data_IF_409682059738
#
_entry.id   IF_409682059738
#
_cell.length_a   1.000
_cell.length_b   1.000
_cell.length_c   1.000
_cell.angle_alpha   90.00
_cell.angle_beta   90.00
_cell.angle_gamma   90.00
#
_symmetry.space_group_name_H-M   'P 1'
#
loop_
_entity.id
_entity.type
_entity.pdbx_description
1 polymer ?
#
# COMPACT_ATOMS: atom_id res chain seq x y z
N UNK A 1 -6.66 -15.33 -6.19
CA UNK A 1 -6.79 -14.69 -7.03
C UNK A 1 -5.42 -13.46 -6.83
N UNK A 2 -5.43 -13.06 -7.58
CA UNK A 2 -4.23 -11.72 -7.40
C UNK A 2 -5.27 -10.80 -7.67
N UNK A 3 -5.55 -9.63 -6.34
CA UNK A 3 -5.92 -8.21 -6.42
C UNK A 3 -5.14 -7.03 -6.84
N UNK A 4 -5.51 -6.35 -7.46
CA UNK A 4 -4.13 -5.14 -8.04
C UNK A 4 -4.07 -4.44 -6.71
N UNK A 5 -2.98 -3.81 -6.85
CA UNK A 5 -2.11 -2.89 -6.25
C UNK A 5 -2.30 -3.51 -4.24
N UNK A 6 -3.01 -4.97 -3.58
CA UNK A 6 -2.74 -5.17 -2.71
C UNK A 6 -2.09 -6.60 -2.56
N UNK A 7 -2.21 -6.82 -3.54
CA UNK A 7 -1.30 -8.50 -3.82
C UNK A 7 -0.08 -7.72 -4.49
N UNK A 8 0.82 -9.13 -3.63
CA UNK A 8 2.64 -9.06 -4.30
C UNK A 8 3.06 -10.17 -4.53
N UNK A 9 4.02 -10.73 -5.48
CA UNK A 9 5.00 -11.25 -5.31
C UNK A 9 5.99 -11.29 -4.09
N UNK A 10 6.92 -12.57 -4.13
CA UNK A 10 7.86 -12.77 -2.67
C UNK A 10 8.94 -13.88 -2.98
N UNK A 11 9.60 -13.83 -2.76
CA UNK A 11 10.74 -15.09 -2.45
C UNK A 11 10.28 -15.86 -1.24
N UNK A 12 9.85 -16.98 -1.98
CA UNK A 12 9.22 -18.33 -0.89
C UNK A 12 9.65 -18.62 -0.08
N UNK A 13 11.44 -18.12 0.15
CA UNK A 13 12.26 -19.04 0.97
C UNK A 13 12.34 -17.96 2.68
N UNK A 14 12.18 -16.90 2.18
CA UNK A 14 11.53 -15.76 3.26
C UNK A 14 10.52 -15.41 3.52
N UNK A 15 8.89 -15.44 2.68
CA UNK A 15 7.68 -15.23 2.71
C UNK A 15 6.89 -16.47 2.41
N UNK A 16 5.92 -16.89 3.25
CA UNK A 16 4.77 -17.53 2.65
C UNK A 16 3.80 -17.15 2.13
N UNK A 17 2.84 -17.84 1.33
CA UNK A 17 1.88 -17.66 0.79
C UNK A 17 0.67 -17.05 1.76
N UNK A 18 0.49 -16.36 1.68
CA UNK A 18 -1.00 -16.01 2.61
C UNK A 18 -0.34 -15.17 3.55
N UNK A 19 0.76 -14.48 3.78
CA UNK A 19 1.82 -13.77 4.65
C UNK A 19 0.92 -12.10 4.10
N UNK A 20 1.05 -11.90 5.50
CA UNK A 20 0.47 -9.90 5.70
C UNK A 20 1.83 -9.19 5.72
N UNK A 21 2.19 -7.91 4.65
CA UNK A 21 3.20 -6.96 5.17
C UNK A 21 2.41 -5.65 5.06
N UNK A 22 2.72 -4.87 6.21
CA UNK A 22 2.62 -3.25 6.25
C UNK A 22 3.55 -3.23 5.63
N UNK A 23 3.45 -1.82 4.79
CA UNK A 23 4.05 -0.24 4.05
C UNK A 23 3.22 0.77 4.81
N UNK A 24 3.85 1.32 5.76
CA UNK A 24 3.25 2.75 6.67
C UNK A 24 3.40 3.93 5.01
N UNK A 25 3.77 4.05 4.84
CA UNK A 25 3.82 4.95 3.52
C UNK A 25 2.84 4.87 2.71
N UNK A 26 2.21 3.66 2.51
CA UNK A 26 1.12 3.49 1.15
C UNK A 26 -0.29 3.60 1.83
N UNK A 27 -0.39 3.67 2.92
CA UNK A 27 -1.46 3.74 4.23
C UNK A 27 -2.10 5.08 3.77
N UNK A 28 -3.62 5.03 3.40
CA UNK A 28 -3.95 6.64 3.09
C UNK A 28 -3.89 7.07 1.39
N UNK A 29 -2.95 6.38 1.29
CA UNK A 29 -2.38 6.76 -0.85
C UNK A 29 -3.60 6.77 -1.61
N UNK A 30 -3.92 7.58 -2.37
CA UNK A 30 -4.74 7.06 -3.42
C UNK A 30 -4.36 6.06 -4.52
N UNK A 31 -5.28 5.22 -5.33
CA UNK A 31 -5.33 4.18 -6.16
C UNK A 31 -6.29 4.40 -6.99
N UNK A 32 -5.81 5.09 -7.97
CA UNK A 32 -6.66 4.88 -9.38
C UNK A 32 -7.06 3.63 -10.26
N UNK A 33 -8.22 3.02 -10.33
CA UNK A 33 -8.29 1.96 -10.80
C UNK A 33 -8.21 2.03 -12.36
N UNK A 34 -7.84 1.12 -13.11
CA UNK A 34 -8.37 0.74 -14.33
C UNK A 34 -9.63 1.44 -15.12
N UNK A 35 -10.65 1.35 -14.13
CA UNK A 35 -12.22 2.22 -14.60
C UNK A 35 -12.40 3.44 -14.08
N UNK A 36 -11.00 3.87 -13.58
CA UNK A 36 -10.97 5.47 -13.07
C UNK A 36 -11.66 5.41 -11.72
N UNK A 37 -12.38 4.92 -11.19
CA UNK A 37 -12.51 4.90 -9.61
C UNK A 37 -11.46 5.07 -8.75
N UNK A 38 -11.21 5.61 -7.95
CA UNK A 38 -9.96 6.17 -7.02
C UNK A 38 -10.48 5.63 -5.53
N UNK A 39 -9.74 4.60 -4.92
CA UNK A 39 -9.65 3.90 -3.92
C UNK A 39 -8.45 4.19 -2.70
N UNK A 40 -8.46 4.57 -1.62
CA UNK A 40 -7.86 4.36 -0.24
C UNK A 40 -6.84 3.39 -0.20
N UNK A 41 -5.67 3.23 -0.59
CA UNK A 41 -5.12 2.05 -0.46
C UNK A 41 -4.84 1.79 1.29
N UNK A 42 -4.76 0.53 2.05
CA UNK A 42 -5.08 0.09 3.54
C UNK A 42 -4.08 0.27 4.10
N UNK A 43 -2.05 0.43 3.42
CA UNK A 43 -1.07 0.32 3.78
C UNK A 43 -0.48 -1.33 3.87
N UNK A 44 -1.21 -2.20 3.76
CA UNK A 44 -1.36 -4.01 3.61
C UNK A 44 -1.04 -3.95 2.44
N UNK A 45 -0.44 -5.20 2.33
CA UNK A 45 -0.32 -6.10 1.25
C UNK A 45 -0.38 -7.46 1.33
N UNK A 46 -0.82 -8.79 0.78
CA UNK A 46 -0.88 -10.16 0.82
C UNK A 46 -0.08 -11.04 -0.19
N UNK A 47 0.94 -11.55 0.62
CA UNK A 47 1.78 -12.29 -0.69
C UNK A 47 1.13 -13.26 -1.14
N UNK A 48 0.52 -13.32 -2.60
CA UNK A 48 -0.29 -14.08 -3.09
C UNK A 48 0.30 -14.71 -4.44
N UNK A 49 1.63 -14.15 -4.63
CA UNK A 49 2.74 -14.57 -5.83
C UNK A 49 4.18 -15.22 -5.30
N UNK A 50 4.70 -15.98 -6.63
CA UNK A 50 6.18 -16.04 -6.75
C UNK A 50 6.38 -15.70 -7.75
N UNK A 51 7.87 -15.80 -7.86
CA UNK A 51 8.39 -15.29 -9.29
C UNK A 51 9.75 -15.58 -9.05
N UNK A 52 10.84 -16.29 -10.35
CA UNK A 52 11.78 -16.95 -10.45
C UNK A 52 12.94 -15.77 -10.55
N UNK A 53 12.67 -14.73 -10.59
CA UNK A 53 13.27 -13.18 -10.78
C UNK A 53 13.01 -12.39 -9.50
N UNK A 54 12.01 -13.25 -8.27
CA UNK A 54 11.62 -12.13 -6.84
C UNK A 54 12.43 -12.72 -5.75
N UNK A 55 13.86 -12.60 -5.46
CA UNK A 55 14.88 -13.46 -4.76
C UNK A 55 15.16 -12.19 -3.79
N UNK A 56 15.08 -12.87 -2.54
CA UNK A 56 15.89 -11.81 -1.54
C UNK A 56 14.79 -11.62 -0.80
N UNK A 57 14.85 -11.63 1.03
CA UNK A 57 13.99 -10.93 2.04
C UNK A 57 13.31 -10.07 2.03
N UNK A 58 13.90 -8.58 1.21
CA UNK A 58 13.34 -7.34 0.75
C UNK A 58 12.87 -6.84 -0.70
N UNK A 59 12.51 -7.75 -1.91
CA UNK A 59 12.11 -8.00 -3.00
C UNK A 59 11.07 -8.29 -3.15
N UNK A 60 10.22 -7.17 -3.83
CA UNK A 60 8.82 -7.40 -3.86
C UNK A 60 8.16 -7.07 -5.06
N UNK A 61 7.30 -7.67 -6.15
CA UNK A 61 7.10 -7.35 -7.22
C UNK A 61 5.34 -7.27 -6.64
N UNK A 62 4.62 -6.01 -7.51
CA UNK A 62 3.64 -5.37 -6.80
C UNK A 62 2.49 -6.02 -7.96
N UNK A 63 1.64 -6.21 -7.59
CA UNK A 63 0.62 -7.09 -8.70
C UNK A 63 -0.30 -5.47 -9.53
N UNK A 64 -0.68 -4.93 -10.47
CA UNK A 64 -0.97 -4.06 -10.87
C UNK A 64 -2.45 -3.91 -11.61
N UNK A 65 -2.38 -4.96 -11.79
CA UNK A 65 -3.55 -5.79 -12.90
C UNK A 65 -3.22 -6.07 -14.23
N UNK A 66 -3.96 -5.57 -15.39
CA UNK A 66 -3.62 -5.71 -16.47
C UNK A 66 -2.71 -4.84 -16.96
N UNK A 67 -2.54 -3.64 -16.11
CA UNK A 67 -1.82 -2.34 -16.75
C UNK A 67 0.05 -2.49 -16.12
N UNK A 68 0.98 -2.10 -17.34
CA UNK A 68 2.17 -2.32 -17.38
C UNK A 68 2.62 -1.29 -16.57
N UNK A 69 3.53 -1.72 -15.93
CA UNK A 69 4.51 -0.06 -15.23
C UNK A 69 4.38 1.23 -16.10
N UNK A 70 4.67 0.99 -17.42
CA UNK A 70 5.11 2.07 -17.97
C UNK A 70 3.43 2.77 -18.59
N UNK A 71 2.55 2.36 -18.22
CA UNK A 71 0.69 2.74 -18.75
C UNK A 71 0.94 4.07 -17.46
N UNK A 72 0.34 5.05 -18.58
CA UNK A 72 0.49 6.25 -17.34
C UNK A 72 -0.95 6.47 -16.68
N UNK A 73 -1.93 5.33 -16.94
CA UNK A 73 -3.14 4.81 -15.75
C UNK A 73 -2.31 4.29 -14.63
N UNK A 74 -1.58 4.04 -14.46
CA UNK A 74 -1.25 2.90 -13.81
C UNK A 74 -0.71 3.89 -12.41
N UNK A 75 -1.60 3.82 -11.21
CA UNK A 75 -1.37 3.95 -9.55
C UNK A 75 0.39 4.28 -9.48
N UNK A 76 0.86 2.85 -9.93
CA UNK A 76 2.08 2.59 -9.46
C UNK A 76 3.65 2.89 -10.46
N UNK A 77 3.09 3.52 -11.65
CA UNK A 77 3.73 4.15 -12.75
C UNK A 77 4.91 4.57 -12.49
N UNK A 78 6.02 4.79 -12.95
CA UNK A 78 7.01 5.76 -12.56
C UNK A 78 6.62 6.96 -13.59
N UNK A 79 6.31 7.13 -13.92
CA UNK A 79 5.47 7.94 -14.98
C UNK A 79 3.89 8.72 -15.06
N UNK A 80 3.20 7.89 -14.05
CA UNK A 80 2.02 7.67 -14.12
C UNK A 80 1.10 9.37 -14.01
N UNK A 81 0.10 9.22 -14.84
CA UNK A 81 -0.21 10.56 -14.43
C UNK A 81 -1.02 10.60 -13.35
N UNK A 82 -1.06 9.76 -12.56
CA UNK A 82 -1.54 9.59 -11.08
C UNK A 82 -0.27 10.23 -10.22
N UNK A 83 0.98 10.29 -11.06
CA UNK A 83 2.33 10.36 -9.97
C UNK A 83 2.33 11.82 -9.51
N UNK A 84 1.30 12.42 -8.58
CA UNK A 84 1.21 13.29 -7.10
C UNK A 84 1.46 12.70 -5.88
N UNK A 85 2.29 13.91 -4.72
CA UNK A 85 2.38 13.69 -3.49
C UNK A 85 1.28 12.94 -2.77
N UNK A 86 0.10 13.10 -3.34
CA UNK A 86 -1.11 12.31 -2.69
C UNK A 86 -1.59 10.97 -3.29
N UNK A 87 -1.25 10.76 -4.64
CA UNK A 87 -1.49 9.53 -5.11
C UNK A 87 -0.60 8.48 -5.68
N UNK A 88 0.71 9.13 -5.29
CA UNK A 88 1.77 8.14 -5.78
C UNK A 88 2.57 7.60 -4.00
N UNK A 89 2.94 6.60 -4.06
CA UNK A 89 4.51 6.27 -3.78
C UNK A 89 5.23 6.37 -4.74
N UNK A 90 6.21 7.05 -5.89
CA UNK A 90 7.10 6.55 -7.30
C UNK A 90 7.55 5.48 -6.71
N UNK A 91 7.67 4.36 -7.49
CA UNK A 91 8.33 3.18 -7.80
C UNK A 91 9.71 3.56 -7.99
N UNK A 92 10.56 4.24 -6.83
CA UNK A 92 12.33 4.70 -7.18
C UNK A 92 13.02 3.45 -7.07
N UNK A 93 13.75 3.47 -8.40
CA UNK A 93 14.85 2.44 -8.61
C UNK A 93 15.25 1.69 -7.61
N UNK A 94 16.77 1.13 -7.89
CA UNK A 94 17.71 0.32 -7.29
C UNK A 94 18.82 0.93 -6.63
N UNK A 95 18.84 2.67 -6.88
CA UNK A 95 20.11 3.16 -6.68
C UNK A 95 19.58 4.24 -5.70
N UNK A 96 18.46 4.12 -5.30
CA UNK A 96 17.48 4.85 -4.36
C UNK A 96 16.66 4.14 -3.16
N UNK A 97 17.31 3.99 -2.01
CA UNK A 97 16.76 3.53 -0.57
C UNK A 97 15.92 4.33 0.03
N UNK A 98 15.05 5.05 -0.27
CA UNK A 98 14.13 5.48 0.28
C UNK A 98 13.61 5.26 2.12
N UNK A 99 14.19 5.96 2.45
CA UNK A 99 12.84 5.15 4.43
C UNK A 99 11.67 5.08 3.95
N UNK A 100 10.91 6.16 3.24
CA UNK A 100 9.83 5.51 3.14
C UNK A 100 9.10 4.10 2.34
N UNK A 101 9.83 3.54 1.95
CA UNK A 101 9.46 2.28 0.88
C UNK A 101 10.01 0.87 2.33
N UNK A 102 10.09 1.26 3.55
CA UNK A 102 10.13 0.50 4.75
C UNK A 102 8.74 -0.51 4.98
N UNK A 103 8.73 -1.55 5.07
CA UNK A 103 8.28 -2.64 5.57
C UNK A 103 8.11 -3.71 5.96
N UNK A 104 7.23 -3.89 7.23
CA UNK A 104 7.41 -4.83 8.69
C UNK A 104 6.59 -5.91 8.03
N UNK A 105 6.85 -7.36 8.43
CA UNK A 105 6.02 -8.43 8.46
C UNK A 105 5.33 -8.61 9.40
N UNK A 106 3.79 -8.61 9.35
CA UNK A 106 2.63 -9.02 10.09
C UNK A 106 2.68 -10.21 10.67
N UNK A 107 2.65 -10.06 11.68
CA UNK A 107 2.89 -11.49 13.21
C UNK A 107 1.88 -11.55 13.68
N UNK A 108 1.51 -10.34 14.43
CA UNK A 108 0.29 -10.61 15.38
C UNK A 108 -0.68 -10.88 15.22
N UNK A 109 -1.72 -11.73 15.81
CA UNK A 109 -2.79 -12.03 14.95
C UNK A 109 -3.63 -10.92 15.02
N UNK A 110 -3.88 -9.81 16.36
CA UNK A 110 -4.99 -8.78 15.68
C UNK A 110 -4.10 -7.93 14.55
N UNK A 111 -3.43 -7.69 14.13
CA UNK A 111 -2.69 -6.91 13.14
C UNK A 111 -3.01 -7.92 11.84
N UNK A 112 -2.49 -9.35 11.60
CA UNK A 112 -3.39 -10.26 10.69
C UNK A 112 -4.52 -10.08 10.39
N UNK A 113 -5.57 -10.11 11.57
CA UNK A 113 -7.16 -9.69 11.33
C UNK A 113 -7.32 -8.44 10.66
N UNK A 114 -6.85 -7.14 10.92
CA UNK A 114 -7.28 -6.23 10.48
C UNK A 114 -6.33 -5.66 9.18
N UNK A 115 -5.16 -6.41 8.32
CA UNK A 115 -4.79 -6.81 7.43
C UNK A 115 -5.55 -7.25 6.50
N UNK A 116 -6.18 -8.83 6.82
CA UNK A 116 -7.35 -9.33 6.35
C UNK A 116 -8.37 -8.75 6.07
N UNK A 117 -8.88 -8.38 6.84
CA UNK A 117 -10.27 -6.83 6.73
C UNK A 117 -10.62 -6.24 5.78
N UNK A 118 -9.52 -5.06 5.78
CA UNK A 118 -8.91 -3.67 5.11
C UNK A 118 -8.88 -4.65 3.67
N UNK A 119 -7.40 -5.51 3.46
CA UNK A 119 -7.87 -5.83 2.07
C UNK A 119 -9.13 -6.56 1.06
N UNK A 120 -9.71 -7.37 1.99
CA UNK A 120 -11.34 -7.59 2.22
C UNK A 120 -11.91 -6.65 1.31
N UNK A 121 -11.92 -5.23 1.98
CA UNK A 121 -12.72 -4.47 1.73
C UNK A 121 -12.05 -3.38 0.19
N UNK A 122 -10.82 -3.93 0.76
CA UNK A 122 -10.16 -2.95 -0.71
C UNK A 122 -10.92 -3.86 -1.58
N UNK A 123 -10.62 -5.21 -2.17
CA UNK A 123 -11.00 -6.26 -3.34
C UNK A 123 -12.76 -6.10 -3.37
N UNK A 124 -13.38 -5.80 -2.52
CA UNK A 124 -14.77 -5.38 -2.34
C UNK A 124 -15.05 -4.23 -3.66
N UNK A 125 -14.08 -3.25 -3.17
CA UNK A 125 -14.57 -2.27 -4.12
C UNK A 125 -13.61 -2.57 -5.43
N UNK A 126 -12.80 -3.15 -5.60
CA UNK A 126 -12.16 -3.52 -7.00
C UNK A 126 -13.13 -4.41 -7.94
N UNK A 127 -13.98 -5.09 -7.08
CA UNK A 127 -14.83 -5.85 -7.78
C UNK A 127 -16.35 -5.24 -8.02
N UNK A 128 -16.56 -3.97 -8.24
CA UNK A 128 -17.66 -3.40 -8.04
C UNK A 128 -18.76 -3.10 -6.76
N UNK A 129 -18.29 -3.46 -5.53
CA UNK A 129 -19.14 -3.35 -4.58
C UNK A 129 -18.69 -1.63 -4.04
N UNK A 130 -20.41 -1.61 -3.76
CA UNK A 130 -20.59 -0.23 -2.48
C UNK A 130 -19.77 -0.32 -1.66
N UNK A 131 -19.26 1.42 -1.23
CA UNK A 131 -18.07 1.54 -0.02
C UNK A 131 -19.87 1.39 1.48
N UNK A 132 -19.43 0.45 2.46
CA UNK A 132 -19.62 0.78 3.59
C UNK A 132 -19.09 1.79 4.53
N UNK A 133 -19.21 2.91 4.50
CA UNK A 133 -18.66 4.34 5.48
C UNK A 133 -18.13 3.96 6.36
N UNK A 134 -17.67 2.53 7.25
CA UNK A 134 -17.87 2.24 8.30
C UNK A 134 -16.72 2.06 9.15
N UNK A 135 -15.28 1.98 8.52
CA UNK A 135 -14.34 1.87 8.46
C UNK A 135 -12.90 3.05 8.82
N UNK A 136 -13.28 3.71 8.08
CA UNK A 136 -12.20 4.75 7.11
C UNK A 136 -11.75 5.74 8.46
N UNK A 137 -12.31 5.06 9.88
CA UNK A 137 -11.47 6.14 10.65
C UNK A 137 -9.77 5.89 11.09
N UNK A 138 -9.03 6.64 10.20
CA UNK A 138 -7.30 7.53 11.01
C UNK A 138 -7.60 7.82 12.15
N UNK A 139 -7.24 7.32 13.88
CA UNK A 139 -7.24 7.94 14.68
C UNK A 139 -6.58 9.34 14.62
N UNK A 140 -7.05 10.57 13.81
CA UNK A 140 -6.16 11.68 13.88
C UNK A 140 -4.87 11.94 15.15
N UNK A 141 -4.38 12.18 14.56
CA UNK A 141 -2.50 12.48 15.50
C UNK A 141 -3.11 13.32 16.03
N UNK A 142 -3.34 13.69 17.39
CA UNK A 142 -3.17 14.57 18.13
C UNK A 142 -2.07 15.93 18.06
N UNK A 143 -2.38 16.79 16.90
CA UNK A 143 -1.14 17.77 17.07
C UNK A 143 -0.76 18.51 18.65
N UNK A 144 -0.21 18.04 19.46
CA UNK A 144 0.42 18.96 20.63
C UNK A 144 0.47 20.18 20.14
N UNK A 145 -0.09 21.38 20.11
CA UNK A 145 0.64 23.14 19.72
C UNK A 145 0.94 23.15 21.04
N UNK A 146 2.55 23.40 20.98
CA UNK A 146 3.40 23.49 22.03
C UNK A 146 3.71 24.78 21.67
N UNK A 147 2.78 26.12 22.78
CA UNK A 147 3.00 27.66 22.61
C UNK A 147 4.40 27.65 22.87
N UNK A 148 5.39 28.03 22.64
CA UNK A 148 6.66 28.51 23.00
C UNK A 148 6.28 30.15 23.86
N UNK A 149 7.09 30.03 24.83
CA UNK A 149 6.98 31.21 25.99
C UNK A 149 6.76 33.24 25.53
N UNK A 150 6.72 34.02 26.13
CA UNK A 150 6.65 35.03 26.13
C UNK A 150 6.30 35.55 27.43
N UNK A 151 7.47 35.82 28.30
CA UNK A 151 7.60 36.74 29.70
C UNK A 151 8.52 37.37 29.54
N UNK A 152 8.03 38.88 29.67
CA UNK A 152 9.34 39.60 30.46
C UNK A 152 8.86 40.08 31.50
N UNK A 153 10.05 40.33 31.99
CA UNK A 153 9.95 41.26 33.56
C UNK A 153 11.70 41.69 33.55
#
# INVERSE_FOLDING_TARGET
CLIPYVSIAADPTYHNMGDYISMPAMKGKKVTLFDGRVLTHPGYFRIDDTGGAIDGRTRFDFYTGPLGLRQKKNSFSDNGEFNTKEHSISMENNEVCSARKTYKKVNSSKEKALAKASIAEFERFVNGGVASASHMMVPASKKTNKKTGGGQN
#
